data_IF_300803951311
#
_entry.id   IF_300803951311
#
_cell.length_a   1.000
_cell.length_b   1.000
_cell.length_c   1.000
_cell.angle_alpha   90.00
_cell.angle_beta   90.00
_cell.angle_gamma   90.00
#
_symmetry.space_group_name_H-M   'P 1'
#
loop_
_entity.id
_entity.type
_entity.pdbx_description
1 polymer ?
#
# COMPACT_ATOMS: atom_id res chain seq x y z
N UNK A 1 -12.21 -16.38 33.06
CA UNK A 1 -10.59 -17.34 33.02
C UNK A 1 -9.82 -16.50 32.80
N UNK A 2 -8.63 -16.09 33.52
CA UNK A 2 -7.33 -15.08 33.08
C UNK A 2 -7.12 -16.60 32.28
N UNK A 3 -6.24 -15.67 30.89
CA UNK A 3 -5.78 -16.25 29.61
C UNK A 3 -4.06 -16.93 30.20
N UNK A 4 -3.89 -18.28 30.42
CA UNK A 4 -3.00 -18.88 31.08
C UNK A 4 -1.50 -18.43 31.29
N UNK A 5 -1.25 -17.51 29.76
CA UNK A 5 0.04 -17.26 29.00
C UNK A 5 0.15 -16.18 29.53
N UNK A 6 -0.88 -14.94 29.80
CA UNK A 6 -0.57 -13.96 30.95
C UNK A 6 0.02 -14.17 32.53
N UNK A 7 0.03 -15.51 32.88
CA UNK A 7 0.58 -15.85 33.98
C UNK A 7 2.46 -16.06 33.98
N UNK A 8 2.89 -16.30 33.08
CA UNK A 8 4.43 -16.75 32.24
C UNK A 8 5.14 -15.38 33.28
N UNK A 9 6.41 -16.00 33.38
CA UNK A 9 7.23 -14.86 33.44
C UNK A 9 7.89 -14.25 32.08
N UNK A 10 8.15 -12.61 32.55
CA UNK A 10 8.12 -11.68 31.49
C UNK A 10 8.64 -12.25 30.69
N UNK A 11 10.02 -12.83 30.87
CA UNK A 11 11.35 -13.36 29.71
C UNK A 11 10.21 -14.45 28.88
N UNK A 12 9.78 -15.69 29.35
CA UNK A 12 9.10 -16.51 28.71
C UNK A 12 8.15 -16.32 28.03
N UNK A 13 7.15 -14.84 28.35
CA UNK A 13 6.37 -14.03 27.46
C UNK A 13 7.32 -13.40 26.04
N UNK A 14 8.15 -12.52 26.52
CA UNK A 14 8.84 -12.14 25.54
C UNK A 14 9.56 -13.03 24.21
N UNK A 15 9.78 -13.72 24.78
CA UNK A 15 10.60 -14.92 23.84
C UNK A 15 9.63 -15.38 23.09
N UNK A 16 8.30 -15.92 23.53
CA UNK A 16 7.07 -16.18 22.91
C UNK A 16 7.08 -15.34 21.79
N UNK A 17 6.72 -14.18 22.22
CA UNK A 17 6.07 -13.02 21.51
C UNK A 17 7.17 -12.34 20.53
N UNK A 18 8.36 -12.95 20.27
CA UNK A 18 9.81 -12.79 19.43
C UNK A 18 9.43 -13.80 18.06
N UNK A 19 8.60 -14.98 18.78
CA UNK A 19 8.75 -15.85 17.15
C UNK A 19 6.93 -16.16 16.82
N UNK A 20 6.18 -14.86 16.89
CA UNK A 20 5.07 -14.73 16.27
C UNK A 20 5.62 -14.23 14.79
N UNK A 21 4.36 -14.47 13.93
CA UNK A 21 4.56 -13.73 12.23
C UNK A 21 3.40 -12.70 13.29
N UNK A 22 3.65 -11.63 11.94
CA UNK A 22 2.98 -10.21 11.87
C UNK A 22 1.33 -10.31 12.02
N UNK A 23 0.70 -10.89 11.85
CA UNK A 23 -0.31 -11.61 11.39
C UNK A 23 -1.17 -12.48 12.64
N UNK A 24 -0.14 -12.93 13.36
CA UNK A 24 -0.57 -13.58 14.78
C UNK A 24 -0.76 -12.56 15.70
N UNK A 25 0.47 -11.67 15.79
CA UNK A 25 0.58 -10.37 16.44
C UNK A 25 -0.98 -10.13 16.61
N UNK A 26 -1.23 -9.22 15.57
CA UNK A 26 -2.53 -8.57 15.08
C UNK A 26 -3.53 -9.56 15.56
N UNK A 27 -3.66 -10.76 15.54
CA UNK A 27 -4.94 -11.75 15.68
C UNK A 27 -4.69 -11.94 17.38
N UNK A 28 -3.93 -12.14 18.31
CA UNK A 28 -3.23 -12.51 19.76
C UNK A 28 -4.00 -10.75 20.24
N UNK A 29 -3.57 -9.79 19.69
CA UNK A 29 -3.75 -8.40 20.27
C UNK A 29 -5.50 -8.32 20.50
N UNK A 30 -6.43 -9.13 19.35
CA UNK A 30 -8.05 -8.98 19.80
C UNK A 30 -8.16 -9.93 20.64
N UNK A 31 -7.32 -10.96 21.48
CA UNK A 31 -8.08 -11.95 22.27
C UNK A 31 -8.36 -11.37 23.52
N UNK A 32 -7.44 -10.31 24.13
CA UNK A 32 -7.67 -9.49 25.10
C UNK A 32 -7.23 -8.23 24.87
N UNK A 33 -8.07 -7.19 25.52
CA UNK A 33 -7.11 -6.26 26.22
C UNK A 33 -5.74 -6.06 26.94
N UNK A 34 -5.32 -6.70 27.52
CA UNK A 34 -4.28 -7.03 28.34
C UNK A 34 -3.39 -8.13 27.33
N UNK A 35 -3.70 -8.77 26.57
CA UNK A 35 -2.80 -9.14 25.07
C UNK A 35 -2.38 -7.69 24.84
N UNK A 36 -3.40 -6.95 23.95
CA UNK A 36 -3.07 -5.94 23.41
C UNK A 36 -2.05 -5.08 24.09
N UNK A 37 -2.36 -5.24 24.92
CA UNK A 37 -1.29 -3.81 26.09
C UNK A 37 0.45 -4.58 26.34
N UNK A 38 0.14 -5.95 26.32
CA UNK A 38 1.38 -6.51 26.49
C UNK A 38 2.47 -6.52 25.49
N UNK A 39 1.88 -6.82 24.68
CA UNK A 39 2.20 -6.55 22.61
C UNK A 39 2.91 -5.32 22.06
N UNK A 40 1.33 -4.31 22.56
CA UNK A 40 2.37 -3.61 22.19
C UNK A 40 3.81 -2.47 23.28
N UNK A 41 3.69 -2.85 24.93
CA UNK A 41 4.73 -2.78 25.93
C UNK A 41 5.93 -3.58 25.02
N UNK A 42 6.23 -4.51 24.57
CA UNK A 42 7.03 -5.58 24.14
C UNK A 42 7.70 -4.51 22.49
N UNK A 43 7.08 -4.23 22.05
CA UNK A 43 6.49 -3.73 20.17
C UNK A 43 7.43 -2.54 20.61
N UNK A 44 6.81 -1.43 21.50
CA UNK A 44 7.23 -0.07 22.08
C UNK A 44 8.90 -0.02 22.57
N UNK A 45 9.81 -1.86 23.01
CA UNK A 45 11.16 -1.52 23.34
C UNK A 45 11.68 -2.24 22.54
N UNK A 46 10.81 -2.88 21.72
CA UNK A 46 11.81 -3.82 20.83
C UNK A 46 11.02 -3.20 19.36
N UNK A 47 11.36 -1.88 19.08
CA UNK A 47 10.93 -1.08 17.71
C UNK A 47 11.70 -2.58 16.69
N UNK A 48 10.45 -2.74 15.76
CA UNK A 48 11.13 -4.12 14.24
C UNK A 48 11.55 -3.14 12.77
N UNK A 49 12.93 -2.46 13.07
CA UNK A 49 12.83 -1.92 12.47
C UNK A 49 13.29 -2.44 11.43
N UNK A 50 12.76 -2.91 10.57
CA UNK A 50 12.91 -3.63 9.35
C UNK A 50 11.31 -4.04 9.02
N UNK A 51 10.49 -3.40 9.39
CA UNK A 51 8.80 -4.21 9.64
C UNK A 51 8.31 -3.01 8.55
N UNK A 52 7.99 -3.24 7.11
CA UNK A 52 7.40 -2.21 6.34
C UNK A 52 5.90 -2.10 6.09
N UNK A 53 5.37 -1.50 6.65
CA UNK A 53 3.67 -1.39 6.19
C UNK A 53 3.56 -1.41 5.17
N UNK A 54 2.36 -1.99 4.66
CA UNK A 54 1.64 -1.57 3.33
C UNK A 54 0.43 -1.54 3.67
N UNK A 55 -0.11 -0.32 2.95
CA UNK A 55 -1.78 0.01 2.89
C UNK A 55 -2.48 -0.93 1.46
N UNK A 56 -3.31 -1.30 1.45
CA UNK A 56 -4.06 -2.06 0.40
C UNK A 56 -5.41 -1.83 0.16
N UNK A 57 -5.95 -0.67 -0.47
CA UNK A 57 -7.12 -0.41 -0.79
C UNK A 57 -7.87 -0.74 -2.38
N UNK A 58 -8.28 -1.97 -2.41
CA UNK A 58 -8.54 -2.88 -4.06
C UNK A 58 -9.96 -3.44 -3.79
N UNK A 59 -10.81 -3.66 -4.92
CA UNK A 59 -11.86 -3.62 -4.71
C UNK A 59 -12.99 -3.19 -3.90
N UNK A 60 -13.07 -1.74 -3.19
CA UNK A 60 -13.97 -1.98 -2.41
C UNK A 60 -13.19 -2.32 -0.74
N UNK A 61 -11.88 -2.90 -0.48
CA UNK A 61 -11.87 -3.46 0.33
C UNK A 61 -10.12 -3.20 1.26
N UNK A 62 -9.99 -3.13 2.32
CA UNK A 62 -9.14 -2.60 2.97
C UNK A 62 -8.48 -3.81 4.00
N UNK A 63 -6.58 -3.51 3.38
CA UNK A 63 -5.98 -4.47 3.63
C UNK A 63 -4.79 -3.95 4.29
N UNK A 64 -3.99 -4.54 5.39
CA UNK A 64 -2.81 -4.11 6.07
C UNK A 64 -1.92 -5.13 5.65
N UNK A 65 -0.86 -4.85 5.20
CA UNK A 65 0.37 -5.90 5.24
C UNK A 65 1.15 -5.41 5.54
N UNK A 66 1.97 -6.37 6.13
CA UNK A 66 3.72 -6.25 6.44
C UNK A 66 4.58 -6.90 5.91
N UNK A 67 6.01 -6.17 5.91
CA UNK A 67 6.77 -6.94 5.05
C UNK A 67 8.08 -7.10 6.24
N UNK A 68 8.62 -8.49 6.26
CA UNK A 68 9.28 -8.48 7.34
C UNK A 68 11.16 -8.43 6.53
N UNK A 69 12.05 -8.54 7.29
CA UNK A 69 13.36 -8.70 6.65
C UNK A 69 13.36 -10.40 5.84
N UNK A 70 12.69 -11.42 6.66
CA UNK A 70 12.89 -12.42 6.66
C UNK A 70 12.26 -13.13 5.30
N UNK A 71 11.07 -12.11 4.94
CA UNK A 71 10.00 -12.66 4.16
C UNK A 71 10.03 -12.06 2.92
N UNK A 72 10.54 -12.19 1.35
CA UNK A 72 10.06 -12.17 0.65
C UNK A 72 8.56 -11.64 0.06
N UNK A 73 7.90 -12.07 0.65
CA UNK A 73 6.42 -11.85 0.45
C UNK A 73 5.46 -10.95 1.54
N UNK A 74 4.80 -9.80 1.48
CA UNK A 74 4.33 -9.25 2.56
C UNK A 74 3.04 -10.25 2.86
N UNK A 75 2.85 -10.35 4.42
CA UNK A 75 1.82 -10.77 5.24
C UNK A 75 0.97 -10.23 5.44
N UNK A 76 -0.20 -10.27 5.08
CA UNK A 76 -1.51 -9.58 5.21
C UNK A 76 -1.88 -10.07 6.76
N UNK A 77 -2.12 -8.96 7.50
CA UNK A 77 -2.16 -8.90 9.07
C UNK A 77 -3.46 -8.30 9.52
N UNK A 78 -4.20 -7.84 8.89
CA UNK A 78 -5.62 -7.44 9.28
C UNK A 78 -6.60 -6.68 8.08
N UNK A 79 -7.96 -7.09 7.82
CA UNK A 79 -8.87 -6.50 6.56
C UNK A 79 -9.72 -6.05 7.44
N UNK A 80 -10.37 -5.18 6.28
CA UNK A 80 -11.55 -4.36 6.49
C UNK A 80 -12.29 -4.68 5.18
N UNK A 81 -13.78 -4.97 5.56
CA UNK A 81 -14.32 -5.32 4.37
C UNK A 81 -15.96 -4.58 4.19
N UNK A 82 -17.24 -4.54 3.48
CA UNK A 82 -17.93 -3.66 3.96
C UNK A 82 -18.98 -5.04 4.41
N UNK A 83 -19.84 -4.76 5.63
CA UNK A 83 -21.01 -5.78 6.27
C UNK A 83 -21.78 -6.05 5.75
N UNK A 84 -21.45 -6.29 4.19
CA UNK A 84 -22.89 -6.72 3.37
C UNK A 84 -22.23 -8.22 2.72
N UNK A 85 -20.90 -8.35 2.99
CA UNK A 85 -20.29 -9.53 2.89
C UNK A 85 -19.57 -9.90 4.30
N UNK A 86 -20.59 -9.89 5.14
CA UNK A 86 -20.43 -10.55 6.50
C UNK A 86 -21.51 -12.17 6.32
N UNK A 87 -20.97 -12.92 6.44
CA UNK A 87 -21.71 -14.29 6.68
C UNK A 87 -21.70 -15.35 7.74
N UNK A 88 -20.98 -14.76 8.79
CA UNK A 88 -20.98 -15.85 10.37
C UNK A 88 -22.33 -14.90 11.32
N UNK A 89 -22.40 -15.99 12.18
CA UNK A 89 -23.47 -15.41 13.16
C UNK A 89 -22.66 -14.91 14.34
N UNK A 90 -23.01 -13.56 14.60
CA UNK A 90 -22.86 -12.16 15.13
C UNK A 90 -21.70 -12.90 16.55
N UNK A 91 -21.22 -12.81 16.66
CA UNK A 91 -20.29 -13.11 17.96
C UNK A 91 -20.77 -11.11 18.71
N UNK A 92 -21.52 -11.64 19.17
CA UNK A 92 -22.21 -10.56 20.54
C UNK A 92 -20.98 -10.05 20.83
N UNK A 93 -19.88 -9.14 20.38
CA UNK A 93 -19.20 -8.51 21.44
C UNK A 93 -19.40 -6.99 20.29
N UNK A 94 -19.70 -5.82 21.02
CA UNK A 94 -20.62 -4.81 20.44
C UNK A 94 -18.94 -3.44 21.05
N UNK A 95 -18.16 -3.95 20.78
CA UNK A 95 -17.31 -3.08 21.78
C UNK A 95 -16.56 -2.50 19.99
N UNK A 96 -16.94 -1.61 19.98
CA UNK A 96 -16.46 -0.59 18.58
C UNK A 96 -16.86 -0.24 17.28
N UNK A 97 -18.37 -0.84 17.27
CA UNK A 97 -18.88 -0.44 16.37
C UNK A 97 -18.81 -1.21 14.28
N UNK A 98 -18.21 -2.14 15.16
CA UNK A 98 -17.96 -3.12 13.27
C UNK A 98 -18.33 -4.71 14.30
N UNK A 99 -18.31 -5.34 13.01
CA UNK A 99 -18.47 -6.90 12.81
C UNK A 99 -17.43 -7.47 13.17
N UNK A 100 -16.84 -8.16 13.33
CA UNK A 100 -15.41 -9.08 13.66
C UNK A 100 -15.67 -11.16 13.15
N UNK A 101 -14.74 -11.60 12.09
CA UNK A 101 -15.18 -12.17 12.11
C UNK A 101 -13.20 -13.45 11.69
N UNK A 102 -12.55 -14.40 12.30
CA UNK A 102 -11.65 -14.69 12.33
C UNK A 102 -11.73 -16.30 11.83
N UNK A 103 -12.85 -16.79 10.94
CA UNK A 103 -13.25 -17.50 10.41
C UNK A 103 -12.31 -18.38 9.27
N UNK A 104 -11.39 -19.64 9.50
CA UNK A 104 -10.81 -19.77 8.64
C UNK A 104 -9.68 -19.18 8.45
N UNK A 105 -9.16 -17.95 8.81
CA UNK A 105 -8.11 -16.71 8.70
C UNK A 105 -7.27 -16.91 9.69
N UNK A 106 -5.64 -17.01 9.38
CA UNK A 106 -4.89 -16.94 10.35
C UNK A 106 -5.22 -15.72 10.75
N UNK A 107 -5.76 -14.30 10.22
CA UNK A 107 -6.01 -12.94 10.72
C UNK A 107 -7.33 -12.87 11.02
N UNK A 108 -7.49 -11.73 11.72
CA UNK A 108 -8.86 -10.98 11.81
C UNK A 108 -9.41 -9.88 10.20
N UNK A 109 -10.63 -10.62 9.94
CA UNK A 109 -11.45 -9.69 9.11
C UNK A 109 -12.61 -9.02 9.63
N UNK A 110 -12.49 -7.45 9.67
CA UNK A 110 -13.52 -6.56 10.52
C UNK A 110 -14.45 -6.20 9.47
N UNK A 111 -15.75 -5.76 9.89
CA UNK A 111 -16.81 -5.64 8.93
C UNK A 111 -17.31 -3.90 9.03
N UNK A 112 -17.43 -3.52 8.47
CA UNK A 112 -18.07 -1.88 8.52
C UNK A 112 -18.99 -1.38 7.31
N UNK A 113 -19.47 -0.39 7.89
CA UNK A 113 -20.76 0.33 6.93
C UNK A 113 -20.00 0.93 5.73
N UNK A 114 -19.43 1.94 6.55
CA UNK A 114 -18.38 3.07 6.47
C UNK A 114 -16.57 1.87 5.65
N UNK A 115 -16.71 1.49 4.43
CA UNK A 115 -15.20 1.24 4.20
C UNK A 115 -14.00 1.63 4.34
N UNK A 116 -14.65 3.14 3.86
CA UNK A 116 -13.10 3.91 3.87
C UNK A 116 -12.88 4.12 5.48
N UNK A 117 -13.80 4.46 6.29
CA UNK A 117 -13.68 4.88 7.75
C UNK A 117 -13.13 3.22 8.25
N UNK A 118 -13.66 1.76 7.83
CA UNK A 118 -12.66 0.40 8.38
C UNK A 118 -11.74 0.48 7.78
N UNK A 119 -10.93 0.63 6.58
CA UNK A 119 -9.51 0.84 6.57
C UNK A 119 -8.69 2.06 7.06
N UNK A 120 -8.86 3.17 7.08
CA UNK A 120 -8.61 3.62 8.10
C UNK A 120 -8.09 2.99 9.35
N UNK A 121 -9.32 3.08 9.95
CA UNK A 121 -9.25 2.37 11.69
C UNK A 121 -8.14 0.90 11.79
N UNK A 122 -8.44 0.14 10.36
CA UNK A 122 -7.38 -1.05 10.19
C UNK A 122 -6.21 -0.70 10.49
N UNK A 123 -5.52 0.36 9.58
CA UNK A 123 -4.55 1.41 9.65
C UNK A 123 -4.17 1.66 11.04
N UNK A 124 -4.68 2.47 11.54
CA UNK A 124 -4.23 3.44 12.84
C UNK A 124 -4.55 2.07 13.66
N UNK A 125 -5.08 1.09 14.08
CA UNK A 125 -5.00 -0.13 14.96
C UNK A 125 -3.83 -0.88 14.80
N UNK A 126 -3.07 -1.02 13.71
CA UNK A 126 -1.60 -1.98 13.35
C UNK A 126 -0.67 -0.63 13.65
N UNK A 127 -0.92 0.25 13.38
CA UNK A 127 0.13 1.37 13.60
C UNK A 127 0.23 1.88 15.20
N UNK A 128 -0.44 1.93 15.58
CA UNK A 128 -0.77 1.92 16.81
C UNK A 128 -0.69 0.82 17.79
N UNK A 129 -0.80 -0.49 17.13
CA UNK A 129 -0.38 -1.78 17.89
C UNK A 129 1.63 -1.91 18.03
N UNK A 130 2.14 -1.82 16.85
CA UNK A 130 3.42 -1.94 16.92
C UNK A 130 4.44 -0.61 16.80
N UNK A 131 4.20 0.02 17.71
CA UNK A 131 5.10 1.74 18.01
C UNK A 131 4.52 2.69 18.55
N UNK A 132 5.16 2.94 19.74
CA UNK A 132 4.77 4.24 20.66
C UNK A 132 4.26 5.79 19.29
N UNK A 133 5.00 5.86 18.58
CA UNK A 133 5.17 6.56 17.11
C UNK A 133 4.36 5.85 16.61
N UNK A 134 3.84 6.70 15.67
CA UNK A 134 2.76 6.69 14.27
C UNK A 134 3.09 5.36 13.39
N UNK A 135 3.40 4.51 12.91
CA UNK A 135 4.38 3.67 12.14
C UNK A 135 4.33 4.28 10.52
N UNK A 136 4.84 4.71 9.69
CA UNK A 136 4.68 5.35 8.28
C UNK A 136 4.29 4.54 7.43
N UNK A 137 3.58 4.53 6.92
CA UNK A 137 3.30 3.72 5.74
C UNK A 137 3.87 4.01 4.61
N UNK A 138 4.50 2.66 4.63
CA UNK A 138 6.02 2.59 3.72
C UNK A 138 5.03 2.40 2.06
N UNK A 139 4.45 1.77 1.51
CA UNK A 139 3.84 1.11 0.36
C UNK A 139 1.99 1.41 0.51
N UNK A 140 1.48 1.88 -0.69
CA UNK A 140 0.04 1.69 -1.27
C UNK A 140 0.14 1.30 -2.51
N UNK A 141 -1.17 0.09 -1.78
CA UNK A 141 -1.82 -0.07 -3.70
C UNK A 141 -3.18 0.14 -3.62
N UNK A 142 -3.40 0.98 -4.52
CA UNK A 142 -5.32 1.21 -4.56
C UNK A 142 -5.95 1.43 -5.56
N UNK A 143 -7.05 0.88 -5.98
CA UNK A 143 -7.55 1.03 -7.02
C UNK A 143 -8.25 2.74 -7.30
N UNK A 144 -9.24 2.44 -8.54
CA UNK A 144 -10.14 3.56 -8.27
C UNK A 144 -10.86 4.50 -7.28
N UNK A 145 -11.40 3.13 -6.47
CA UNK A 145 -11.92 3.01 -5.23
C UNK A 145 -11.25 3.54 -4.48
N UNK A 146 -10.01 2.95 -4.21
CA UNK A 146 -9.06 3.61 -3.03
C UNK A 146 -8.66 5.31 -3.35
N UNK A 147 -8.81 5.97 -4.16
CA UNK A 147 -8.33 7.31 -4.36
C UNK A 147 -8.19 8.12 -3.42
N UNK A 148 -8.70 8.04 -2.30
CA UNK A 148 -8.87 8.86 -1.37
C UNK A 148 -7.64 8.37 -0.28
N UNK A 149 -7.52 7.27 -0.36
CA UNK A 149 -5.75 6.78 0.03
C UNK A 149 -4.85 7.69 0.30
N UNK A 150 -4.72 8.54 -1.35
CA UNK A 150 -3.13 9.07 -1.38
C UNK A 150 -3.32 10.17 -0.56
N UNK A 151 -4.61 11.14 -0.89
CA UNK A 151 -4.99 12.06 0.20
C UNK A 151 -5.15 11.88 1.43
N UNK A 152 -5.35 11.22 2.09
CA UNK A 152 -5.25 10.57 3.35
C UNK A 152 -4.25 10.13 4.08
N UNK A 153 -3.05 9.68 3.12
CA UNK A 153 -2.06 9.52 3.42
C UNK A 153 -1.07 10.95 4.02
N UNK A 154 -0.85 11.67 2.56
CA UNK A 154 -0.46 13.04 2.41
C UNK A 154 -0.45 14.02 3.80
N UNK A 155 -1.72 13.58 4.29
CA UNK A 155 -2.14 14.42 5.25
C UNK A 155 -1.96 13.59 6.72
N UNK A 156 -1.78 12.59 6.35
CA UNK A 156 -1.59 11.79 8.11
C UNK A 156 -0.18 11.74 8.56
N UNK A 157 0.87 11.20 7.49
CA UNK A 157 2.22 11.39 7.72
C UNK A 157 2.70 11.96 6.88
N UNK A 158 4.25 13.21 7.58
CA UNK A 158 5.39 13.21 6.95
C UNK A 158 6.21 12.58 5.64
N UNK A 159 6.38 11.53 6.16
CA UNK A 159 7.13 10.76 5.43
C UNK A 159 6.75 10.17 4.45
N UNK A 160 7.05 10.47 3.02
CA UNK A 160 6.58 10.04 1.69
C UNK A 160 6.45 8.63 1.74
N UNK A 161 5.50 7.92 1.10
CA UNK A 161 5.90 6.40 0.63
C UNK A 161 6.46 6.48 -0.68
N UNK A 162 7.50 5.13 -0.04
CA UNK A 162 8.14 4.20 -0.87
C UNK A 162 7.96 3.55 -1.56
N UNK A 163 6.70 2.92 -1.85
CA UNK A 163 6.16 2.24 -2.86
C UNK A 163 4.53 2.90 -3.23
N UNK A 164 4.65 2.48 -4.76
CA UNK A 164 2.69 3.16 -4.69
C UNK A 164 2.82 2.18 -6.02
N UNK A 165 1.92 1.70 -5.94
CA UNK A 165 1.12 0.43 -7.28
C UNK A 165 -0.31 0.95 -7.40
N UNK A 166 -0.88 1.54 -8.71
CA UNK A 166 -2.37 1.42 -9.72
C UNK A 166 -2.43 0.76 -10.11
N UNK A 167 -2.83 -0.40 -10.03
CA UNK A 167 -3.55 -1.33 -10.73
C UNK A 167 -4.75 -1.50 -11.38
N UNK A 168 -5.01 -1.57 -12.47
CA UNK A 168 -6.18 -1.78 -13.20
C UNK A 168 -7.00 -2.75 -12.30
N UNK A 169 -8.68 -2.40 -11.50
CA UNK A 169 -9.52 -2.87 -11.51
C UNK A 169 -10.33 -3.45 -13.06
N UNK A 170 -10.69 -4.77 -13.48
CA UNK A 170 -11.59 -4.68 -14.90
C UNK A 170 -13.41 -5.03 -13.91
N UNK A 171 -13.45 -4.56 -12.93
CA UNK A 171 -14.81 -4.82 -12.59
C UNK A 171 -15.17 -3.01 -12.68
N UNK A 172 -13.69 -1.98 -12.63
CA UNK A 172 -14.68 -0.72 -12.82
C UNK A 172 -13.91 -0.40 -13.91
N UNK A 173 -14.64 -0.34 -14.73
CA UNK A 173 -14.60 0.86 -16.02
C UNK A 173 -15.14 2.11 -16.17
N UNK A 174 -15.12 2.84 -15.48
CA UNK A 174 -15.83 4.22 -14.73
C UNK A 174 -15.49 5.51 -16.13
N UNK A 175 -16.35 5.53 -15.81
CA UNK A 175 -16.00 7.12 -16.87
C UNK A 175 -15.20 8.25 -16.56
N UNK A 176 -14.82 8.66 -15.56
CA UNK A 176 -14.10 9.17 -15.04
C UNK A 176 -12.47 8.65 -14.75
N UNK A 177 -12.31 7.68 -15.83
CA UNK A 177 -11.17 7.37 -15.75
C UNK A 177 -9.53 8.39 -15.68
N UNK A 178 -9.68 9.27 -16.51
CA UNK A 178 -8.76 10.30 -17.37
C UNK A 178 -8.80 11.07 -15.61
N UNK A 179 -9.34 11.63 -15.37
CA UNK A 179 -9.33 12.52 -13.89
C UNK A 179 -9.17 11.63 -13.00
N UNK A 180 -9.00 10.69 -12.52
CA UNK A 180 -8.39 9.87 -11.83
C UNK A 180 -7.27 9.33 -11.87
N UNK A 181 -6.43 9.27 -12.70
CA UNK A 181 -5.26 8.79 -13.06
C UNK A 181 -4.74 10.08 -13.34
N UNK A 182 -5.29 11.45 -13.88
CA UNK A 182 -4.31 12.30 -13.61
C UNK A 182 -4.30 13.29 -12.18
N UNK A 183 -5.31 13.30 -11.33
CA UNK A 183 -5.38 12.95 -9.83
C UNK A 183 -4.04 12.11 -9.44
N UNK A 184 -4.10 11.07 -9.45
CA UNK A 184 -3.08 10.29 -8.62
C UNK A 184 -1.56 10.67 -9.96
N UNK A 185 -1.50 10.88 -11.14
CA UNK A 185 -0.19 11.12 -11.39
C UNK A 185 0.52 12.62 -10.82
N UNK A 186 -0.38 13.46 -10.31
CA UNK A 186 -0.15 14.61 -9.74
C UNK A 186 0.03 14.57 -7.79
N UNK A 187 -1.01 13.52 -7.62
CA UNK A 187 -0.79 13.50 -6.02
C UNK A 187 0.27 12.47 -5.65
N UNK A 188 0.57 11.35 -6.09
CA UNK A 188 1.61 10.17 -5.57
C UNK A 188 3.07 10.36 -5.82
N UNK A 189 3.24 11.10 -4.58
CA UNK A 189 4.32 11.69 -4.03
C UNK A 189 5.38 10.58 -3.34
N UNK A 190 6.23 9.70 -4.39
CA UNK A 190 7.08 8.53 -4.13
C UNK A 190 8.40 8.26 -4.66
N UNK A 191 9.67 8.40 -3.86
CA UNK A 191 10.62 8.47 -4.54
C UNK A 191 11.19 7.05 -4.83
N UNK A 192 10.72 6.08 -4.31
CA UNK A 192 11.35 5.10 -4.94
C UNK A 192 10.66 3.94 -6.02
N UNK A 193 9.52 3.35 -6.15
CA UNK A 193 8.69 2.84 -6.94
C UNK A 193 7.36 3.16 -6.96
N UNK A 194 7.00 3.56 -8.27
CA UNK A 194 5.88 3.67 -8.61
C UNK A 194 5.33 3.15 -9.98
N UNK A 195 4.40 2.16 -9.93
CA UNK A 195 3.52 1.42 -11.11
C UNK A 195 2.04 1.93 -11.10
N UNK A 196 2.01 2.39 -12.45
CA UNK A 196 0.61 2.45 -12.85
C UNK A 196 0.22 2.00 -13.99
N UNK A 197 -1.01 1.06 -13.72
CA UNK A 197 -1.80 -0.01 -14.67
C UNK A 197 -3.33 0.24 -15.00
N UNK A 198 -3.60 1.52 -15.49
CA UNK A 198 -4.63 2.01 -15.44
C UNK A 198 -5.16 2.10 -16.62
N UNK A 199 -6.69 2.07 -17.65
CA UNK A 199 -6.58 2.84 -18.43
C UNK A 199 -7.24 4.05 -18.43
N UNK A 200 -6.70 4.91 -19.78
CA UNK A 200 -7.51 6.23 -19.79
C UNK A 200 -7.87 6.28 -21.53
N UNK A 201 -8.34 7.26 -21.79
CA UNK A 201 -8.67 7.50 -23.54
C UNK A 201 -8.10 7.84 -23.77
N UNK A 202 -8.08 7.67 -25.31
CA UNK A 202 -6.99 8.02 -26.26
C UNK A 202 -6.67 9.40 -26.44
N UNK A 203 -7.59 10.04 -26.08
CA UNK A 203 -6.94 11.46 -25.87
C UNK A 203 -6.27 12.16 -24.95
N UNK A 204 -6.76 11.26 -23.70
CA UNK A 204 -5.60 11.48 -22.77
C UNK A 204 -4.65 12.15 -23.22
N UNK A 205 -3.69 13.28 -22.27
CA UNK A 205 -2.69 13.72 -21.84
C UNK A 205 -2.55 14.27 -20.80
N UNK A 206 -1.03 14.28 -20.07
CA UNK A 206 -0.57 14.70 -18.67
C UNK A 206 0.40 15.05 -19.20
N UNK A 207 0.23 16.67 -18.85
CA UNK A 207 1.27 17.87 -19.12
C UNK A 207 1.96 18.25 -17.48
N UNK A 208 1.48 17.36 -16.66
CA UNK A 208 2.48 17.37 -14.82
C UNK A 208 4.32 17.11 -14.94
N UNK A 209 4.44 17.23 -14.00
CA UNK A 209 5.92 16.92 -13.68
C UNK A 209 5.95 15.30 -12.60
N UNK A 210 6.59 14.35 -13.39
CA UNK A 210 6.48 13.06 -12.56
C UNK A 210 8.08 13.38 -11.59
N UNK A 211 8.22 12.79 -10.51
CA UNK A 211 9.50 12.30 -9.80
C UNK A 211 9.41 13.86 -8.91
N UNK A 212 10.85 14.12 -8.01
CA UNK A 212 11.94 12.83 -7.96
C UNK A 212 11.33 11.13 -7.58
N UNK A 213 11.80 10.20 -8.94
CA UNK A 213 11.44 8.66 -7.90
C UNK A 213 13.02 7.77 -8.88
N UNK A 214 12.83 7.10 -8.20
CA UNK A 214 14.22 6.07 -9.03
C UNK A 214 13.73 5.16 -10.26
N UNK A 215 12.22 4.43 -9.42
CA UNK A 215 11.63 3.47 -10.44
C UNK A 215 10.40 4.39 -10.88
N UNK A 216 10.24 4.31 -12.56
CA UNK A 216 8.69 4.35 -12.55
C UNK A 216 7.90 3.17 -13.54
N UNK A 217 7.17 2.80 -13.97
CA UNK A 217 6.60 1.84 -14.54
C UNK A 217 5.22 2.25 -15.28
N UNK A 218 5.07 2.63 -16.30
CA UNK A 218 3.66 2.90 -16.75
C UNK A 218 3.54 1.37 -17.68
N UNK A 219 2.48 0.93 -17.16
CA UNK A 219 2.10 -0.56 -17.88
C UNK A 219 0.33 -0.63 -18.50
N UNK A 220 0.72 -1.37 -19.35
CA UNK A 220 -0.29 -1.68 -20.37
C UNK A 220 -1.44 -0.36 -21.15
N UNK A 221 -1.10 1.00 -21.05
CA UNK A 221 -1.76 1.76 -21.25
C UNK A 221 -0.90 3.22 -21.41
N UNK A 222 0.32 2.84 -21.70
CA UNK A 222 1.30 4.16 -21.73
C UNK A 222 1.27 4.73 -23.15
N UNK A 223 0.24 4.63 -23.71
CA UNK A 223 0.15 5.41 -25.11
C UNK A 223 0.06 7.39 -25.00
N UNK A 224 -0.36 7.65 -24.00
CA UNK A 224 -0.45 8.88 -23.62
C UNK A 224 1.10 9.54 -23.24
N UNK A 225 1.87 8.68 -23.04
CA UNK A 225 3.52 9.06 -22.99
C UNK A 225 3.92 9.53 -24.10
N UNK A 226 4.07 10.93 -24.16
CA UNK A 226 5.14 11.63 -25.66
C UNK A 226 6.51 11.53 -24.70
N UNK A 227 7.27 12.12 -25.86
CA UNK A 227 8.74 12.06 -25.72
C UNK A 227 8.60 13.12 -24.92
N UNK A 228 8.15 14.47 -24.99
CA UNK A 228 7.93 15.26 -24.08
C UNK A 228 8.24 15.05 -22.93
N UNK A 229 7.10 14.21 -22.14
CA UNK A 229 7.01 13.46 -20.95
C UNK A 229 7.99 13.26 -20.45
N UNK A 230 8.56 11.97 -21.26
CA UNK A 230 10.09 11.22 -21.02
C UNK A 230 11.12 11.90 -20.71
N UNK A 231 11.16 13.37 -21.46
CA UNK A 231 12.56 14.35 -21.66
C UNK A 231 12.39 14.94 -20.13
N UNK A 232 10.84 15.17 -19.62
CA UNK A 232 10.39 15.71 -18.17
C UNK A 232 10.73 15.04 -16.63
N UNK A 233 10.57 13.75 -17.22
CA UNK A 233 10.41 12.48 -16.29
C UNK A 233 11.25 12.76 -15.75
N UNK A 234 11.71 12.74 -13.95
CA UNK A 234 12.50 13.12 -13.25
C UNK A 234 13.10 11.22 -12.39
N UNK A 235 13.22 10.19 -13.19
CA UNK A 235 13.23 9.04 -12.84
C UNK A 235 14.79 8.39 -13.28
N UNK A 236 15.00 7.22 -11.95
CA UNK A 236 16.15 6.97 -12.80
C UNK A 236 16.05 5.67 -13.89
N UNK A 237 14.77 5.19 -13.61
CA UNK A 237 14.59 3.48 -13.87
C UNK A 237 13.44 4.15 -14.67
N UNK A 238 12.83 4.02 -15.87
CA UNK A 238 11.36 4.12 -16.61
C UNK A 238 11.11 3.25 -17.69
N UNK A 239 10.18 2.78 -17.20
CA UNK A 239 9.58 1.73 -18.62
C UNK A 239 8.03 1.99 -18.54
N UNK A 240 7.47 1.92 -19.89
CA UNK A 240 6.50 2.20 -20.49
C UNK A 240 6.24 1.37 -21.52
N UNK A 241 4.73 0.59 -21.28
CA UNK A 241 3.92 -0.32 -22.02
C UNK A 241 2.99 0.14 -22.73
N UNK A 242 2.87 -0.09 -23.85
CA UNK A 242 1.54 0.26 -24.55
C UNK A 242 1.83 1.56 -25.12
N UNK A 243 2.99 2.22 -25.34
CA UNK A 243 3.56 3.29 -25.89
C UNK A 243 3.12 3.61 -27.60
N UNK A 244 3.42 5.22 -27.45
CA UNK A 244 3.16 5.27 -29.19
C UNK A 244 4.40 5.44 -29.75
N UNK A 245 5.65 5.52 -28.90
CA UNK A 245 6.90 6.23 -29.00
C UNK A 245 7.26 5.56 -30.59
N UNK A 246 7.85 6.06 -31.38
CA UNK A 246 8.17 5.87 -32.20
C UNK A 246 10.02 5.64 -32.21
N UNK A 247 10.75 4.71 -33.12
CA UNK A 247 12.21 4.47 -32.91
C UNK A 247 12.80 5.79 -33.01
N UNK A 248 12.52 6.94 -34.01
CA UNK A 248 13.28 7.76 -33.83
C UNK A 248 12.92 8.92 -32.76
N UNK A 249 12.03 8.77 -32.00
CA UNK A 249 11.88 9.23 -30.61
C UNK A 249 12.63 9.19 -29.37
N UNK A 250 12.64 7.65 -29.68
CA UNK A 250 13.93 6.81 -28.82
C UNK A 250 14.98 7.21 -28.99
N UNK A 251 15.54 7.17 -30.40
CA UNK A 251 16.92 8.10 -30.91
C UNK A 251 16.93 9.77 -30.36
N UNK A 252 15.71 10.38 -30.05
CA UNK A 252 15.59 11.75 -29.75
C UNK A 252 16.33 11.70 -28.21
N UNK A 253 15.46 10.59 -27.79
CA UNK A 253 15.20 10.56 -26.42
C UNK A 253 17.18 10.38 -25.74
N UNK A 254 17.85 9.62 -26.22
CA UNK A 254 19.03 8.77 -26.09
C UNK A 254 19.89 9.94 -26.10
N UNK A 255 19.98 10.53 -27.26
CA UNK A 255 21.06 11.64 -27.28
C UNK A 255 20.66 12.75 -26.58
N UNK A 256 19.86 13.32 -26.30
CA UNK A 256 19.32 14.06 -25.36
C UNK A 256 19.82 13.96 -23.93
N UNK A 257 19.48 12.47 -23.90
CA UNK A 257 20.32 12.06 -22.34
C UNK A 257 21.79 12.05 -22.09
N UNK A 258 22.30 11.66 -23.44
CA UNK A 258 23.77 11.28 -23.44
C UNK A 258 24.93 12.61 -23.21
N UNK A 259 24.02 13.71 -23.34
CA UNK A 259 24.19 14.96 -23.64
C UNK A 259 23.84 15.34 -21.94
N UNK A 260 23.63 14.78 -21.08
CA UNK A 260 23.41 15.25 -19.66
C UNK A 260 21.85 15.85 -19.16
N UNK A 261 21.04 16.12 -20.38
CA UNK A 261 19.59 16.67 -20.51
C UNK A 261 18.66 16.03 -19.47
N UNK A 262 18.72 14.64 -18.88
CA UNK A 262 18.21 13.85 -17.77
C UNK A 262 19.08 13.10 -16.69
N UNK A 263 18.31 12.77 -15.49
CA UNK A 263 19.16 12.00 -14.15
C UNK A 263 19.60 11.36 -14.90
N UNK A 264 20.56 10.53 -14.04
CA UNK A 264 21.58 9.09 -14.44
C UNK A 264 20.04 7.89 -14.75
N UNK A 265 20.14 7.34 -16.21
CA UNK A 265 18.71 6.44 -16.25
C UNK A 265 19.33 4.98 -16.17
N UNK A 266 18.95 3.80 -15.73
CA UNK A 266 19.68 2.74 -15.98
C UNK A 266 18.02 2.10 -17.07
N UNK A 267 18.24 1.89 -18.35
CA UNK A 267 17.54 1.57 -19.29
C UNK A 267 17.61 0.12 -19.22
N UNK A 268 16.46 -1.11 -19.01
CA UNK A 268 15.66 -2.37 -19.19
C UNK A 268 14.80 -2.05 -20.65
N UNK A 269 15.25 -2.47 -21.72
CA UNK A 269 14.40 -2.95 -22.73
C UNK A 269 13.93 -4.76 -22.37
N UNK A 270 12.86 -4.92 -22.08
CA UNK A 270 12.45 -6.29 -22.20
C UNK A 270 12.41 -6.60 -23.83
N UNK A 271 13.29 -7.82 -23.96
CA UNK A 271 13.08 -8.25 -25.12
C UNK A 271 11.96 -8.81 -25.23
N UNK A 272 11.70 -8.93 -26.90
CA UNK A 272 10.28 -9.55 -27.23
C UNK A 272 9.94 -11.10 -27.02
#
# INVERSE_FOLDING_TARGET
MPFPILRTPFVVLSEIISFLEPNEIVSASFCSKDVGRLLKRHYEQRKPLEWRLSMIDYDAMGRVSIKTSKDCKPIIVILAKHISQFKGHTLEDHTNGYEREFASSKRPVLYFNDQVLGTKWIVDYVTGLLTREVLDINGLIADRKGIWAIDWINNRQEKMLERFVWPKNPKYNNSNADETVDHVLRNARVPLFCTIDDNVSDDFKFNGKLGPMKQLFIRSYGHWVTLNNLMNFDSITIGVDGSRLSVPDLFSFLRHWRTGGSPPIDVSIPAF
#
